data_IF_890123039780
#
_entry.id   IF_890123039780
#
_cell.length_a   1.000
_cell.length_b   1.000
_cell.length_c   1.000
_cell.angle_alpha   90.00
_cell.angle_beta   90.00
_cell.angle_gamma   90.00
#
_symmetry.space_group_name_H-M   'P 1'
#
loop_
_entity.id
_entity.type
_entity.pdbx_description
1 polymer ?
2 polymer ?
3 water ?
#
# COMPACT_ATOMS: atom_id res chain seq x y z
N UNK A 9 -16.90 -6.12 8.56
CA UNK A 9 -15.62 -5.45 8.35
C UNK A 9 -14.69 -5.63 9.55
N UNK A 10 -13.44 -6.02 9.28
CA UNK A 10 -12.44 -6.22 10.31
C UNK A 10 -11.37 -5.15 10.15
N UNK A 11 -11.20 -4.30 11.17
CA UNK A 11 -10.15 -3.30 11.18
C UNK A 11 -8.81 -3.95 10.85
N UNK A 12 -8.07 -3.35 9.92
CA UNK A 12 -6.86 -3.97 9.41
C UNK A 12 -5.72 -2.96 9.40
N UNK A 13 -4.58 -3.36 9.95
CA UNK A 13 -3.36 -2.55 9.98
C UNK A 13 -2.37 -3.12 8.98
N UNK A 14 -1.77 -2.25 8.17
CA UNK A 14 -0.79 -2.63 7.15
C UNK A 14 0.58 -2.10 7.56
N UNK A 15 1.58 -2.99 7.61
CA UNK A 15 2.95 -2.61 7.94
C UNK A 15 3.79 -2.64 6.66
N UNK A 16 4.45 -1.53 6.34
CA UNK A 16 5.18 -1.38 5.07
C UNK A 16 6.62 -1.00 5.34
N UNK A 17 7.56 -1.76 4.76
CA UNK A 17 8.97 -1.37 4.74
C UNK A 17 9.48 -1.46 3.31
N UNK A 18 9.59 -0.33 2.60
CA UNK A 18 9.87 -0.41 1.16
C UNK A 18 11.27 -0.91 0.85
N UNK A 19 12.27 -0.49 1.61
CA UNK A 19 13.66 -0.87 1.36
C UNK A 19 14.26 -1.50 2.61
N UNK A 20 15.52 -1.94 2.49
CA UNK A 20 16.20 -2.59 3.61
C UNK A 20 16.37 -1.68 4.82
N UNK A 21 16.29 -0.37 4.64
CA UNK A 21 16.47 0.56 5.77
C UNK A 21 15.18 0.66 6.58
N UNK A 22 15.21 0.40 7.89
CA UNK A 22 13.99 0.55 8.69
C UNK A 22 13.52 1.99 8.82
N UNK A 23 14.36 2.96 8.46
CA UNK A 23 13.97 4.37 8.49
C UNK A 23 12.87 4.70 7.49
N UNK A 24 12.58 3.81 6.55
CA UNK A 24 11.50 4.04 5.61
C UNK A 24 10.19 3.40 5.99
N UNK A 25 10.12 2.78 7.16
CA UNK A 25 8.90 2.10 7.57
C UNK A 25 7.72 3.06 7.65
N UNK A 26 6.53 2.55 7.34
CA UNK A 26 5.30 3.26 7.66
C UNK A 26 4.21 2.23 7.99
N UNK A 27 3.07 2.71 8.46
CA UNK A 27 1.91 1.84 8.60
C UNK A 27 0.65 2.61 8.24
N UNK A 28 -0.40 1.86 7.93
CA UNK A 28 -1.70 2.43 7.60
C UNK A 28 -2.77 1.55 8.22
N UNK A 29 -3.93 2.13 8.52
CA UNK A 29 -5.00 1.28 8.98
C UNK A 29 -6.25 1.53 8.16
N UNK A 30 -7.10 0.51 8.13
CA UNK A 30 -8.23 0.42 7.22
C UNK A 30 -9.41 -0.17 7.97
N UNK A 31 -10.62 0.16 7.50
CA UNK A 31 -11.83 -0.33 8.15
C UNK A 31 -12.12 -1.79 7.84
N UNK A 32 -11.54 -2.35 6.78
CA UNK A 32 -11.79 -3.72 6.39
C UNK A 32 -10.57 -4.29 5.68
N UNK A 33 -10.55 -5.62 5.55
CA UNK A 33 -9.52 -6.27 4.75
C UNK A 33 -9.57 -5.76 3.32
N UNK A 34 -10.78 -5.66 2.76
CA UNK A 34 -10.94 -5.17 1.39
C UNK A 34 -10.34 -3.78 1.24
N UNK A 35 -10.62 -2.87 2.18
CA UNK A 35 -10.06 -1.53 2.06
C UNK A 35 -8.54 -1.57 2.15
N UNK A 36 -7.99 -2.48 2.95
CA UNK A 36 -6.54 -2.62 3.01
C UNK A 36 -5.97 -3.07 1.66
N UNK A 37 -6.61 -4.06 1.03
CA UNK A 37 -6.13 -4.52 -0.28
C UNK A 37 -6.27 -3.41 -1.33
N UNK A 38 -7.37 -2.65 -1.28
CA UNK A 38 -7.49 -1.49 -2.15
C UNK A 38 -6.36 -0.50 -1.88
N UNK A 39 -5.96 -0.38 -0.61
CA UNK A 39 -4.89 0.54 -0.25
C UNK A 39 -3.54 0.11 -0.80
N UNK A 40 -3.26 -1.20 -0.79
CA UNK A 40 -2.02 -1.68 -1.38
C UNK A 40 -1.97 -1.32 -2.86
N UNK A 41 -3.08 -1.55 -3.58
CA UNK A 41 -3.12 -1.17 -4.98
C UNK A 41 -2.91 0.33 -5.14
N UNK A 42 -3.55 1.14 -4.28
CA UNK A 42 -3.40 2.59 -4.39
C UNK A 42 -1.95 3.01 -4.18
N UNK A 43 -1.25 2.32 -3.27
CA UNK A 43 0.16 2.62 -3.01
C UNK A 43 1.01 2.39 -4.26
N UNK A 44 0.76 1.28 -4.96
CA UNK A 44 1.44 1.02 -6.23
C UNK A 44 1.05 2.04 -7.29
N UNK A 45 -0.23 2.36 -7.38
CA UNK A 45 -0.70 3.26 -8.41
C UNK A 45 -0.14 4.67 -8.21
N UNK A 46 0.04 5.09 -6.95
CA UNK A 46 0.68 6.37 -6.68
C UNK A 46 2.13 6.37 -7.16
N UNK A 47 2.83 5.25 -6.96
CA UNK A 47 4.18 5.07 -7.49
C UNK A 47 4.20 5.21 -9.01
N UNK A 48 3.24 4.58 -9.69
CA UNK A 48 3.16 4.71 -11.15
C UNK A 48 2.82 6.14 -11.57
N UNK A 49 1.95 6.80 -10.80
CA UNK A 49 1.57 8.18 -11.12
C UNK A 49 2.76 9.11 -11.03
N UNK A 50 3.59 8.96 -9.99
CA UNK A 50 4.77 9.81 -9.87
C UNK A 50 5.83 9.43 -10.90
N UNK A 51 5.81 8.18 -11.35
CA UNK A 51 6.71 7.79 -12.43
C UNK A 51 6.26 8.35 -13.77
N UNK A 52 4.96 8.55 -13.94
CA UNK A 52 4.38 8.93 -15.23
C UNK A 52 3.42 10.09 -15.03
N UNK A 53 3.94 11.26 -14.63
CA UNK A 53 3.06 12.40 -14.35
C UNK A 53 2.23 12.86 -15.54
N UNK A 54 2.68 12.58 -16.76
CA UNK A 54 1.97 13.01 -17.96
C UNK A 54 0.88 12.04 -18.40
N UNK A 55 0.68 10.93 -17.68
CA UNK A 55 -0.26 9.91 -18.13
C UNK A 55 -1.56 10.03 -17.36
N UNK A 56 -2.68 10.38 -18.01
CA UNK A 56 -3.95 10.48 -17.27
C UNK A 56 -4.50 9.13 -16.86
N UNK A 57 -4.06 8.05 -17.50
CA UNK A 57 -4.52 6.71 -17.20
C UNK A 57 -3.36 5.76 -17.43
N UNK A 58 -3.23 4.74 -16.59
CA UNK A 58 -2.21 3.71 -16.76
C UNK A 58 -2.89 2.35 -16.62
N UNK A 59 -2.54 1.42 -17.50
CA UNK A 59 -2.98 0.04 -17.36
C UNK A 59 -1.79 -0.82 -16.97
N UNK A 60 -2.00 -1.76 -16.06
CA UNK A 60 -0.94 -2.69 -15.67
C UNK A 60 -1.50 -4.10 -15.53
N UNK A 61 -0.65 -5.08 -15.82
CA UNK A 61 -0.97 -6.47 -15.52
C UNK A 61 -0.81 -6.70 -14.01
N UNK A 62 -1.64 -7.58 -13.46
CA UNK A 62 -1.51 -7.89 -12.03
C UNK A 62 -0.10 -8.34 -11.69
N UNK A 63 0.60 -8.98 -12.64
CA UNK A 63 1.96 -9.44 -12.38
C UNK A 63 2.90 -8.28 -12.04
N UNK A 64 2.66 -7.10 -12.62
CA UNK A 64 3.47 -5.92 -12.30
C UNK A 64 3.25 -5.48 -10.86
N UNK A 65 2.00 -5.48 -10.41
CA UNK A 65 1.71 -5.17 -9.02
C UNK A 65 2.34 -6.21 -8.09
N UNK A 66 2.28 -7.48 -8.47
CA UNK A 66 2.90 -8.52 -7.65
C UNK A 66 4.42 -8.38 -7.64
N UNK A 67 5.04 -8.03 -8.78
CA UNK A 67 6.48 -7.77 -8.80
C UNK A 67 6.83 -6.66 -7.83
N UNK A 68 6.03 -5.59 -7.84
CA UNK A 68 6.25 -4.46 -6.96
C UNK A 68 6.16 -4.89 -5.50
N UNK A 69 5.14 -5.68 -5.17
CA UNK A 69 5.00 -6.17 -3.80
C UNK A 69 6.18 -7.05 -3.43
N UNK A 70 6.58 -7.95 -4.33
CA UNK A 70 7.74 -8.80 -4.06
C UNK A 70 8.97 -7.98 -3.74
N UNK A 71 9.16 -6.87 -4.45
CA UNK A 71 10.37 -6.07 -4.30
C UNK A 71 10.36 -5.19 -3.05
N UNK A 72 9.21 -5.04 -2.37
CA UNK A 72 9.20 -4.38 -1.06
C UNK A 72 9.99 -5.20 -0.06
N UNK A 73 10.83 -4.53 0.74
CA UNK A 73 11.59 -5.26 1.76
C UNK A 73 10.67 -6.04 2.71
N UNK A 74 9.56 -5.44 3.12
CA UNK A 74 8.64 -6.12 4.00
C UNK A 74 7.24 -5.58 3.76
N UNK A 75 6.26 -6.48 3.75
CA UNK A 75 4.85 -6.10 3.75
C UNK A 75 4.08 -7.15 4.54
N UNK A 76 3.25 -6.71 5.47
CA UNK A 76 2.42 -7.64 6.21
C UNK A 76 1.19 -6.89 6.71
N UNK A 77 0.19 -7.64 7.18
CA UNK A 77 -0.97 -6.97 7.75
C UNK A 77 -1.47 -7.70 9.00
N UNK A 78 -2.39 -7.03 9.70
CA UNK A 78 -2.95 -7.50 10.96
C UNK A 78 -4.45 -7.26 10.91
N UNK A 79 -5.24 -8.33 11.05
CA UNK A 79 -6.68 -8.27 10.82
C UNK A 79 -7.39 -8.51 12.15
N UNK A 80 -8.23 -7.56 12.55
CA UNK A 80 -8.89 -7.64 13.84
C UNK A 80 -9.92 -8.77 13.85
N UNK A 81 -9.86 -9.61 14.88
CA UNK A 81 -10.79 -10.73 15.05
C UNK A 81 -11.65 -10.43 16.28
N UNK A 82 -12.94 -10.19 16.05
CA UNK A 82 -13.81 -9.75 17.14
C UNK A 82 -14.01 -10.82 18.21
N UNK A 83 -13.82 -12.10 17.88
CA UNK A 83 -14.12 -13.15 18.85
C UNK A 83 -13.06 -13.23 19.95
N UNK A 84 -11.83 -12.80 19.66
CA UNK A 84 -10.78 -12.71 20.67
C UNK A 84 -10.31 -11.29 20.94
N UNK A 85 -10.79 -10.31 20.18
CA UNK A 85 -10.33 -8.93 20.28
C UNK A 85 -8.81 -8.84 20.16
N UNK A 86 -8.26 -9.60 19.20
CA UNK A 86 -6.84 -9.59 18.89
C UNK A 86 -6.68 -9.50 17.37
N UNK A 87 -5.45 -9.27 16.93
CA UNK A 87 -5.15 -9.10 15.51
C UNK A 87 -4.44 -10.33 14.96
N UNK A 88 -4.98 -10.89 13.87
CA UNK A 88 -4.37 -12.05 13.23
C UNK A 88 -3.37 -11.59 12.17
N UNK A 89 -2.11 -12.03 12.23
CA UNK A 89 -1.12 -11.59 11.24
C UNK A 89 -1.12 -12.40 9.96
N UNK A 90 -0.91 -11.70 8.84
CA UNK A 90 -0.82 -12.32 7.53
C UNK A 90 0.31 -11.70 6.72
N UNK A 91 0.97 -12.53 5.93
CA UNK A 91 2.20 -12.15 5.27
C UNK A 91 1.94 -11.72 3.82
N UNK A 92 3.04 -11.43 3.13
CA UNK A 92 2.99 -10.88 1.78
C UNK A 92 2.21 -11.78 0.83
N UNK A 93 2.42 -13.09 0.92
CA UNK A 93 1.77 -13.98 -0.03
C UNK A 93 0.28 -14.08 0.23
N UNK A 94 -0.15 -13.99 1.49
CA UNK A 94 -1.58 -13.93 1.79
C UNK A 94 -2.20 -12.66 1.23
N UNK A 95 -1.51 -11.53 1.37
CA UNK A 95 -2.00 -10.26 0.84
C UNK A 95 -2.15 -10.33 -0.68
N UNK A 96 -1.14 -10.89 -1.37
CA UNK A 96 -1.22 -10.95 -2.83
C UNK A 96 -2.43 -11.76 -3.27
N UNK A 97 -2.72 -12.86 -2.59
CA UNK A 97 -3.90 -13.64 -2.94
C UNK A 97 -5.18 -12.85 -2.72
N UNK A 98 -5.29 -12.14 -1.59
CA UNK A 98 -6.51 -11.37 -1.34
C UNK A 98 -6.67 -10.24 -2.35
N UNK A 99 -5.55 -9.71 -2.85
CA UNK A 99 -5.62 -8.72 -3.92
C UNK A 99 -6.12 -9.35 -5.22
N UNK A 100 -5.60 -10.54 -5.58
CA UNK A 100 -6.11 -11.23 -6.75
C UNK A 100 -7.62 -11.43 -6.66
N UNK A 101 -8.10 -11.88 -5.50
CA UNK A 101 -9.53 -12.11 -5.33
C UNK A 101 -10.30 -10.80 -5.47
N UNK A 102 -9.79 -9.73 -4.85
CA UNK A 102 -10.44 -8.42 -4.95
C UNK A 102 -10.54 -7.95 -6.39
N UNK A 103 -9.42 -7.99 -7.12
CA UNK A 103 -9.41 -7.49 -8.48
C UNK A 103 -10.29 -8.34 -9.38
N UNK A 104 -10.35 -9.65 -9.14
CA UNK A 104 -11.24 -10.49 -9.95
C UNK A 104 -12.70 -10.11 -9.73
N UNK A 105 -13.09 -9.89 -8.47
CA UNK A 105 -14.44 -9.39 -8.18
C UNK A 105 -14.68 -8.04 -8.85
N UNK A 106 -13.72 -7.12 -8.74
CA UNK A 106 -13.89 -5.80 -9.34
C UNK A 106 -14.06 -5.89 -10.86
N UNK A 107 -13.32 -6.79 -11.50
CA UNK A 107 -13.45 -6.93 -12.95
C UNK A 107 -14.84 -7.42 -13.34
N UNK A 108 -15.43 -8.27 -12.51
CA UNK A 108 -16.76 -8.80 -12.77
C UNK A 108 -17.84 -7.84 -12.29
N UNK B 1 -22.86 23.50 29.79
CA UNK B 1 -22.85 22.46 28.76
C UNK B 1 -21.57 22.48 27.95
N UNK B 2 -20.94 21.32 27.78
CA UNK B 2 -19.68 21.27 27.05
C UNK B 2 -19.90 21.67 25.60
N UNK B 3 -18.84 22.17 24.98
CA UNK B 3 -18.91 22.59 23.59
C UNK B 3 -18.66 21.39 22.68
N UNK B 4 -19.50 21.24 21.65
CA UNK B 4 -19.24 20.25 20.61
C UNK B 4 -18.08 20.73 19.74
N UNK B 5 -17.14 19.83 19.44
CA UNK B 5 -15.92 20.18 18.72
C UNK B 5 -16.00 19.64 17.30
N UNK B 6 -15.93 20.54 16.31
CA UNK B 6 -15.90 20.14 14.91
C UNK B 6 -14.57 20.52 14.27
N UNK B 7 -14.16 19.74 13.28
CA UNK B 7 -12.87 19.93 12.63
C UNK B 7 -12.98 19.43 11.20
N UNK B 8 -12.01 19.77 10.34
CA UNK B 8 -12.09 19.29 8.95
C UNK B 8 -12.01 17.78 8.88
N UNK B 9 -12.60 17.23 7.82
CA UNK B 9 -12.49 15.80 7.57
C UNK B 9 -11.02 15.41 7.43
N UNK B 10 -10.65 14.30 8.06
CA UNK B 10 -9.29 13.80 7.97
C UNK B 10 -9.13 13.06 6.65
N UNK B 11 -8.12 13.44 5.87
CA UNK B 11 -7.86 12.75 4.62
C UNK B 11 -7.34 11.34 4.89
N UNK B 12 -7.75 10.39 4.05
CA UNK B 12 -7.24 9.04 4.18
C UNK B 12 -5.76 9.03 3.87
N UNK B 13 -4.98 8.35 4.70
CA UNK B 13 -3.54 8.31 4.52
C UNK B 13 -3.20 7.30 3.44
N UNK B 14 -2.45 7.74 2.43
CA UNK B 14 -1.99 6.88 1.35
C UNK B 14 -0.49 7.10 1.21
N UNK B 15 0.34 6.15 1.65
CA UNK B 15 1.79 6.39 1.70
C UNK B 15 2.40 6.61 0.32
N UNK B 16 3.22 7.66 0.21
CA UNK B 16 4.09 7.86 -0.95
C UNK B 16 5.44 7.23 -0.62
N UNK B 17 5.75 6.10 -1.27
CA UNK B 17 6.96 5.36 -0.91
C UNK B 17 8.24 5.99 -1.43
N UNK B 18 8.14 7.00 -2.30
CA UNK B 18 9.30 7.81 -2.73
C UNK B 18 10.39 6.95 -3.37
N UNK B 19 9.98 5.94 -4.12
CA UNK B 19 10.96 4.98 -4.60
C UNK B 19 11.87 5.54 -5.69
N UNK B 20 11.47 6.61 -6.38
CA UNK B 20 12.34 7.23 -7.38
C UNK B 20 13.23 8.32 -6.81
N UNK B 21 13.04 8.68 -5.54
CA UNK B 21 13.73 9.84 -4.97
C UNK B 21 15.23 9.59 -4.91
N UNK B 22 16.00 10.54 -5.45
CA UNK B 22 17.46 10.51 -5.41
C UNK B 22 18.05 9.29 -6.11
N UNK B 23 17.32 8.67 -7.04
CA UNK B 23 17.83 7.56 -7.84
C UNK B 23 18.62 8.14 -9.01
N UNK B 24 19.93 7.86 -9.04
CA UNK B 24 20.81 8.49 -10.01
C UNK B 24 21.57 7.44 -10.82
N UNK B 25 22.04 7.89 -11.98
CA UNK B 25 22.80 7.07 -12.91
C UNK B 25 24.04 7.86 -13.29
N UNK B 26 25.20 7.21 -13.28
CA UNK B 26 26.41 7.83 -13.78
C UNK B 26 26.85 7.07 -15.01
N UNK B 27 27.20 7.79 -16.07
CA UNK B 27 27.64 7.16 -17.31
C UNK B 27 29.00 7.72 -17.68
N UNK B 28 29.97 6.83 -17.86
CA UNK B 28 31.29 7.18 -18.34
C UNK B 28 31.36 6.93 -19.84
N UNK B 29 32.15 7.76 -20.53
CA UNK B 29 32.31 7.64 -21.96
C UNK B 29 33.73 7.27 -22.36
N UNK B 30 34.64 7.19 -21.39
CA UNK B 30 36.01 6.77 -21.64
C UNK B 30 36.13 5.24 -21.68
#
# INVERSE_FOLDING_TARGET
MGHHHHHHMSHTILLVQPTKRPEGRTYADYESVNECMEGVCKMYEEHLKRMNPNSPSITYDISQLFDFIDDLADLSCLVYRADTQTYQPYNKDWIKEKIYVLLRRQAQQAGK
PRTARHAPAVRKFSPDLKLLKDVKISVSFTE
#
